data_IF_267123720275
#
_entry.id   IF_267123720275
#
_cell.length_a   1.000
_cell.length_b   1.000
_cell.length_c   1.000
_cell.angle_alpha   90.00
_cell.angle_beta   90.00
_cell.angle_gamma   90.00
#
_symmetry.space_group_name_H-M   'P 1'
#
loop_
_entity.id
_entity.type
_entity.pdbx_description
1 polymer ?
#
# COMPACT_ATOMS: atom_id res chain seq x y z
N UNK A 1 19.47 -14.42 29.83
CA UNK A 1 18.90 -12.98 30.13
C UNK A 1 17.63 -12.61 28.51
N UNK A 2 16.97 -12.21 28.67
CA UNK A 2 16.34 -12.69 26.99
C UNK A 2 16.29 -11.44 26.23
N UNK A 3 17.04 -11.60 25.11
CA UNK A 3 16.77 -10.17 24.06
C UNK A 3 15.59 -10.58 23.68
N UNK A 4 14.52 -9.26 23.91
CA UNK A 4 13.45 -8.94 23.17
C UNK A 4 13.61 -8.51 21.40
N UNK A 5 12.69 -9.47 20.71
CA UNK A 5 12.66 -8.57 19.57
C UNK A 5 12.16 -7.40 19.35
N UNK A 6 12.60 -6.27 18.97
CA UNK A 6 12.10 -5.05 18.44
C UNK A 6 12.11 -5.13 17.00
N UNK A 7 11.39 -5.45 16.50
CA UNK A 7 11.63 -4.80 14.63
C UNK A 7 10.19 -5.07 14.37
N UNK A 8 8.77 -4.93 15.19
CA UNK A 8 7.73 -4.88 15.23
C UNK A 8 6.70 -3.63 14.69
N UNK A 9 7.31 -2.62 14.80
CA UNK A 9 5.66 -1.39 15.52
C UNK A 9 6.39 -0.66 14.21
N UNK A 10 7.12 -0.24 12.99
CA UNK A 10 7.32 1.23 12.30
C UNK A 10 6.40 0.91 10.71
N UNK A 11 6.24 -0.50 10.31
CA UNK A 11 5.69 -0.52 8.82
C UNK A 11 4.25 -0.70 8.41
N UNK A 12 3.31 -0.40 9.69
CA UNK A 12 1.69 -0.66 9.64
C UNK A 12 1.53 0.89 9.33
N UNK A 13 2.73 2.24 9.46
CA UNK A 13 2.07 3.48 9.08
C UNK A 13 1.81 4.21 7.45
N UNK A 14 2.35 3.23 6.69
CA UNK A 14 2.29 3.81 5.47
C UNK A 14 1.47 3.20 4.54
N UNK A 15 0.16 2.60 4.95
CA UNK A 15 -0.91 2.57 4.36
C UNK A 15 -1.81 3.96 4.66
N UNK A 16 -1.79 4.12 5.75
CA UNK A 16 -2.42 5.32 6.74
C UNK A 16 -2.38 6.36 5.84
N UNK A 17 -0.74 6.96 5.88
CA UNK A 17 -0.04 7.91 5.59
C UNK A 17 0.10 7.91 4.55
N UNK A 18 0.42 7.19 3.19
CA UNK A 18 0.59 8.09 1.84
C UNK A 18 -0.53 7.31 0.70
N UNK A 19 -1.29 6.29 1.13
CA UNK A 19 -2.57 5.80 0.27
C UNK A 19 -3.72 6.95 0.65
N UNK A 20 -3.62 6.66 1.91
CA UNK A 20 -4.73 7.67 2.34
C UNK A 20 -4.94 8.94 1.87
N UNK A 21 -3.36 9.89 2.02
CA UNK A 21 -3.35 11.01 1.47
C UNK A 21 -3.25 11.20 0.51
N UNK A 22 -2.64 10.21 -0.87
CA UNK A 22 -3.18 10.40 -2.38
C UNK A 22 -4.59 9.75 -2.49
N UNK A 23 -5.68 9.47 -1.77
CA UNK A 23 -6.58 9.20 -1.83
C UNK A 23 -7.55 10.37 -1.42
N UNK A 24 -7.11 11.39 -0.33
CA UNK A 24 -7.45 12.23 -0.06
C UNK A 24 -7.09 13.06 -1.26
N UNK A 25 -6.09 13.45 -2.02
CA UNK A 25 -6.11 14.77 -2.89
C UNK A 25 -6.70 14.18 -4.38
N UNK A 26 -6.79 13.16 -4.54
CA UNK A 26 -7.26 13.00 -5.70
C UNK A 26 -9.04 12.69 -5.37
N UNK A 27 -9.53 12.69 -4.28
CA UNK A 27 -10.98 13.14 -4.04
C UNK A 27 -11.52 14.58 -4.03
N UNK A 28 -10.05 15.32 -3.32
CA UNK A 28 -10.40 17.09 -3.47
C UNK A 28 -10.29 18.11 -4.60
N UNK A 29 -9.81 16.67 -5.39
CA UNK A 29 -9.49 17.23 -6.93
C UNK A 29 -10.88 16.91 -7.73
N UNK A 30 -11.86 15.84 -7.57
CA UNK A 30 -13.27 15.68 -7.58
C UNK A 30 -12.63 14.58 -9.05
N UNK A 31 -11.49 14.03 -8.77
CA UNK A 31 -11.19 12.99 -9.86
C UNK A 31 -11.67 11.47 -9.10
N UNK A 32 -11.54 10.89 -8.09
CA UNK A 32 -12.54 9.57 -7.39
C UNK A 32 -13.95 9.90 -6.23
N UNK A 33 -14.96 9.50 -6.76
CA UNK A 33 -15.76 9.30 -5.86
C UNK A 33 -15.63 8.46 -4.81
N UNK A 34 -14.47 8.34 -4.31
CA UNK A 34 -13.95 7.51 -3.20
C UNK A 34 -13.10 8.45 -1.99
N UNK A 35 -14.12 8.65 -0.76
CA UNK A 35 -13.29 9.33 0.34
C UNK A 35 -12.20 8.74 1.09
N UNK A 36 -11.61 9.53 1.48
CA UNK A 36 -10.64 8.96 2.15
C UNK A 36 -11.33 8.61 3.57
N UNK A 37 -10.40 7.36 4.17
CA UNK A 37 -11.31 7.00 5.60
C UNK A 37 -12.49 6.98 5.73
N UNK A 38 -12.70 5.72 4.77
CA UNK A 38 -14.42 6.03 4.15
C UNK A 38 -14.43 4.26 5.66
N UNK A 39 -15.87 4.79 6.95
CA UNK A 39 -16.45 3.51 7.47
C UNK A 39 -17.36 2.81 6.31
N UNK A 40 -17.56 3.14 5.43
CA UNK A 40 -18.72 2.43 4.76
C UNK A 40 -18.51 0.79 4.42
N UNK A 41 -19.16 -0.12 5.13
CA UNK A 41 -19.08 -1.62 4.83
C UNK A 41 -18.06 -2.15 3.46
N UNK A 42 -17.65 -2.83 3.37
CA UNK A 42 -17.16 -3.43 2.15
C UNK A 42 -17.61 -4.60 2.26
N UNK A 43 -17.96 -5.33 0.74
CA UNK A 43 -18.33 -6.36 0.60
C UNK A 43 -17.26 -7.95 1.03
N UNK A 44 -17.56 -9.05 1.32
CA UNK A 44 -18.84 -9.64 1.18
C UNK A 44 -18.85 -9.61 2.91
N UNK A 45 -18.23 -9.49 3.69
CA UNK A 45 -18.27 -9.19 4.95
C UNK A 45 -18.46 -8.42 5.96
N UNK A 46 -18.47 -7.00 4.93
CA UNK A 46 -19.50 -5.85 6.28
C UNK A 46 -18.64 -5.21 6.71
N UNK A 47 -17.07 -5.59 6.66
CA UNK A 47 -15.94 -4.67 7.67
C UNK A 47 -15.79 -3.52 7.23
N UNK A 48 -15.60 -2.22 7.84
CA UNK A 48 -15.46 -0.92 7.28
C UNK A 48 -14.29 -0.63 6.22
N UNK A 49 -14.20 -0.10 5.28
CA UNK A 49 -13.13 0.08 4.23
C UNK A 49 -11.84 0.31 4.94
N UNK A 50 -11.97 1.79 5.96
CA UNK A 50 -10.50 1.85 6.41
C UNK A 50 -9.85 0.71 6.64
N UNK A 51 -10.75 -0.42 7.64
CA UNK A 51 -9.83 -1.49 8.17
C UNK A 51 -9.35 -2.31 7.17
N UNK A 52 -10.25 -2.95 5.86
CA UNK A 52 -9.88 -3.88 4.78
C UNK A 52 -8.59 -3.16 4.42
N UNK A 53 -8.87 -2.09 4.14
CA UNK A 53 -7.58 -1.26 3.35
C UNK A 53 -5.88 -1.61 4.06
N UNK A 54 -6.42 -1.37 5.48
CA UNK A 54 -5.14 -1.32 6.64
C UNK A 54 -4.59 -3.00 6.60
N UNK A 55 -5.41 -3.59 6.52
CA UNK A 55 -5.22 -4.58 6.89
C UNK A 55 -4.48 -5.68 5.23
N UNK A 56 -5.28 -5.47 4.31
CA UNK A 56 -4.37 -5.77 3.05
C UNK A 56 -3.01 -4.67 2.74
N UNK A 57 -3.07 -3.51 3.00
CA UNK A 57 -1.77 -2.77 2.62
C UNK A 57 -0.56 -3.41 4.13
N UNK A 58 -1.40 -3.81 4.87
CA UNK A 58 -0.01 -4.41 5.74
C UNK A 58 0.37 -5.64 5.15
N UNK A 59 -0.06 -6.32 4.42
CA UNK A 59 -0.04 -7.56 3.96
C UNK A 59 0.70 -7.74 2.59
N UNK A 60 0.33 -7.12 1.83
CA UNK A 60 1.19 -6.38 0.74
C UNK A 60 2.40 -5.63 1.22
N UNK A 61 2.94 -4.95 2.01
CA UNK A 61 3.79 -4.47 2.84
C UNK A 61 4.66 -5.24 2.98
N UNK A 62 4.51 -6.53 3.75
CA UNK A 62 5.38 -7.27 4.22
C UNK A 62 5.48 -7.99 3.18
N UNK A 63 4.79 -8.45 2.19
CA UNK A 63 5.30 -9.04 0.72
C UNK A 63 6.18 -7.96 0.09
N UNK A 64 5.80 -6.95 -0.29
CA UNK A 64 7.05 -6.26 -0.29
C UNK A 64 8.09 -6.27 0.01
N UNK A 65 8.24 -6.06 1.71
CA UNK A 65 9.23 -5.65 2.12
C UNK A 65 10.28 -6.96 2.12
N UNK A 66 9.69 -8.53 2.17
CA UNK A 66 10.20 -9.76 1.69
C UNK A 66 11.00 -9.55 0.33
N UNK A 67 10.27 -9.04 -0.27
CA UNK A 67 10.47 -9.23 -1.83
C UNK A 67 12.01 -8.38 -2.50
N UNK A 68 11.90 -7.22 -1.19
CA UNK A 68 12.92 -6.16 -1.86
C UNK A 68 13.90 -6.26 -1.31
N UNK A 69 14.20 -6.92 0.33
CA UNK A 69 14.99 -6.93 1.42
C UNK A 69 16.25 -6.66 0.97
N UNK A 70 16.78 -6.98 0.02
CA UNK A 70 18.41 -6.77 -0.74
C UNK A 70 18.37 -5.35 -1.25
N UNK A 71 17.39 -4.88 -1.58
CA UNK A 71 17.50 -3.61 -2.40
C UNK A 71 17.81 -2.11 -1.49
N UNK A 72 18.62 -1.30 -2.17
CA UNK A 72 18.75 -0.68 -1.24
C UNK A 72 18.69 0.98 -1.45
N UNK A 73 18.64 2.11 -1.50
CA UNK A 73 18.68 3.46 -2.06
C UNK A 73 17.26 3.60 -3.17
N UNK A 74 17.79 4.10 -4.19
CA UNK A 74 17.03 4.19 -5.53
C UNK A 74 16.72 3.68 -6.13
N UNK A 75 17.21 2.21 -5.99
CA UNK A 75 16.79 0.77 -6.74
C UNK A 75 15.92 0.84 -5.75
N UNK A 76 15.53 0.57 -4.40
CA UNK A 76 14.53 0.16 -3.55
C UNK A 76 13.39 0.96 -3.60
N UNK A 77 13.60 2.30 -4.16
CA UNK A 77 12.66 3.04 -4.22
C UNK A 77 11.84 2.89 -5.70
N UNK A 78 12.33 2.79 -6.56
CA UNK A 78 11.73 2.34 -7.93
C UNK A 78 11.43 1.15 -7.89
N UNK A 79 11.93 0.63 -7.15
CA UNK A 79 11.02 -1.26 -7.31
C UNK A 79 9.71 -1.36 -6.09
N UNK A 80 9.54 -0.55 -5.20
CA UNK A 80 8.72 -0.15 -4.68
C UNK A 80 7.81 0.36 -4.89
N UNK A 81 7.94 1.40 -6.02
CA UNK A 81 6.79 2.13 -6.59
C UNK A 81 6.36 1.42 -7.55
N UNK A 82 6.91 0.45 -8.49
CA UNK A 82 6.63 -0.55 -9.33
C UNK A 82 5.69 -1.63 -8.76
N UNK A 83 6.47 -2.37 -7.70
CA UNK A 83 5.43 -3.47 -6.97
C UNK A 83 4.26 -2.92 -6.38
N UNK A 84 4.01 -1.63 -6.03
CA UNK A 84 2.59 -0.62 -5.38
C UNK A 84 1.94 -0.35 -6.55
N UNK A 85 2.33 0.04 -7.47
CA UNK A 85 1.81 0.34 -9.32
C UNK A 85 0.97 -0.59 -9.43
N UNK A 86 2.00 -1.98 -9.50
CA UNK A 86 1.24 -3.17 -10.96
C UNK A 86 0.36 -4.37 -9.97
N UNK A 87 1.18 -4.95 -8.76
CA UNK A 87 1.01 -6.41 -8.29
C UNK A 87 -0.51 -5.95 -7.48
N UNK A 88 -0.79 -4.65 -6.45
CA UNK A 88 -2.04 -4.86 -5.89
C UNK A 88 -3.30 -4.45 -6.53
N UNK A 89 -2.33 -3.36 -7.61
CA UNK A 89 -3.03 -2.98 -8.68
C UNK A 89 -4.23 -4.22 -9.80
N UNK A 90 -3.42 -5.03 -10.15
CA UNK A 90 -3.71 -6.38 -10.88
C UNK A 90 -4.48 -7.33 -9.78
N UNK A 91 -3.73 -7.40 -8.82
CA UNK A 91 -5.18 -8.30 -7.77
C UNK A 91 -6.46 -7.44 -7.42
N UNK A 92 -6.22 -5.89 -7.60
CA UNK A 92 -7.47 -5.24 -7.23
C UNK A 92 -8.52 -5.13 -8.12
N UNK A 93 -8.01 -5.42 -9.42
CA UNK A 93 -8.72 -4.96 -10.74
C UNK A 93 -9.31 -6.77 -10.84
N UNK A 94 -8.41 -7.61 -11.22
CA UNK A 94 -9.19 -9.17 -11.42
C UNK A 94 -9.53 -9.70 -10.52
N UNK A 95 -9.47 -10.02 -9.49
CA UNK A 95 -10.25 -10.28 -8.21
C UNK A 95 -10.60 -9.86 -7.45
N UNK A 96 -10.41 -8.85 -6.57
CA UNK A 96 -11.61 -8.23 -6.07
C UNK A 96 -12.28 -6.95 -6.11
N UNK A 97 -12.24 -6.72 -7.41
CA UNK A 97 -13.98 -5.98 -8.12
C UNK A 97 -14.63 -7.31 -8.54
N UNK A 98 -14.14 -8.48 -9.29
CA UNK A 98 -15.25 -9.54 -9.53
C UNK A 98 -16.06 -10.07 -8.31
N UNK A 99 -14.92 -9.95 -7.07
CA UNK A 99 -15.73 -10.43 -6.06
C UNK A 99 -16.37 -9.50 -5.32
N UNK A 100 -16.48 -8.40 -5.27
CA UNK A 100 -17.24 -7.56 -4.91
C UNK A 100 -18.52 -7.32 -5.85
N UNK A 101 -18.31 -7.72 -6.95
CA UNK A 101 -19.71 -7.62 -8.49
C UNK A 101 -19.04 -6.16 -9.09
N UNK A 102 -18.12 -5.78 -8.91
CA UNK A 102 -17.85 -4.64 -9.34
C UNK A 102 -16.81 -5.25 -11.09
N UNK A 103 -17.18 -3.82 -12.12
CA UNK A 103 -16.11 -4.17 -13.36
C UNK A 103 -14.56 -4.08 -13.17
N UNK A 104 -14.19 -5.31 -13.56
CA UNK A 104 -12.98 -5.61 -14.13
C UNK A 104 -11.89 -4.13 -14.31
N UNK A 105 -10.80 -4.06 -13.97
CA UNK A 105 -10.01 -2.71 -14.11
C UNK A 105 -10.90 -1.26 -14.09
N UNK A 106 -11.81 -1.44 -13.26
CA UNK A 106 -12.85 -0.33 -13.17
C UNK A 106 -13.72 0.36 -14.46
N UNK A 107 -14.23 -1.30 -15.06
CA UNK A 107 -14.77 -0.80 -16.39
C UNK A 107 -13.90 -0.30 -17.32
N UNK A 108 -12.55 -0.18 -17.59
CA UNK A 108 -11.47 0.36 -18.56
C UNK A 108 -12.12 1.96 -18.44
N UNK A 109 -12.72 2.27 -17.00
CA UNK A 109 -12.84 3.52 -17.23
C UNK A 109 -11.27 4.21 -17.48
N UNK A 110 -10.09 5.26 -18.06
CA UNK A 110 -9.45 5.83 -18.27
C UNK A 110 -8.80 6.33 -16.70
N UNK A 111 -9.55 7.03 -16.33
CA UNK A 111 -9.52 7.86 -14.76
C UNK A 111 -9.80 6.70 -13.43
N UNK A 112 -10.48 5.71 -13.80
CA UNK A 112 -10.82 4.83 -12.59
C UNK A 112 -9.30 3.72 -12.54
N UNK A 113 -8.92 3.32 -13.73
CA UNK A 113 -7.44 2.61 -13.80
C UNK A 113 -6.50 3.29 -13.25
N UNK A 114 -6.03 4.67 -13.74
CA UNK A 114 -4.89 5.70 -13.32
C UNK A 114 -5.48 5.77 -12.09
N UNK A 115 -6.30 6.08 -11.23
CA UNK A 115 -5.97 6.36 -10.13
C UNK A 115 -6.08 4.89 -9.15
N UNK A 116 -6.38 3.77 -9.41
CA UNK A 116 -6.11 3.06 -8.85
C UNK A 116 -4.54 2.75 -8.80
N UNK A 117 -3.50 3.29 -9.58
CA UNK A 117 -2.51 2.93 -10.33
C UNK A 117 -1.82 3.78 -9.57
N UNK A 118 -2.31 5.00 -9.40
CA UNK A 118 -1.69 6.02 -8.35
C UNK A 118 -1.54 5.70 -7.13
N UNK A 119 -2.65 5.46 -6.60
CA UNK A 119 -3.21 5.02 -5.23
C UNK A 119 -2.27 3.94 -4.70
N UNK A 120 -1.51 3.30 -5.73
CA UNK A 120 -1.27 2.10 -5.11
C UNK A 120 0.31 1.97 -5.44
N UNK A 121 0.76 3.01 -6.27
CA UNK A 121 2.06 3.18 -6.85
C UNK A 121 2.41 4.15 -5.40
N UNK A 122 1.27 5.24 -4.68
CA UNK A 122 2.19 6.32 -3.97
C UNK A 122 2.11 4.97 -2.24
N UNK A 123 1.28 4.64 -2.11
CA UNK A 123 1.08 3.56 -1.32
C UNK A 123 2.65 2.45 -1.31
N UNK A 124 3.27 2.30 -2.00
CA UNK A 124 4.83 0.86 -2.51
C UNK A 124 5.81 2.19 -2.43
N UNK A 125 5.72 3.22 -2.81
CA UNK A 125 6.35 4.39 -2.56
C UNK A 125 6.80 4.66 -1.39
N UNK A 126 5.55 4.73 -0.30
CA UNK A 126 5.37 5.42 0.79
C UNK A 126 6.23 4.18 1.86
N UNK A 127 6.02 3.19 1.40
CA UNK A 127 6.52 1.64 2.21
C UNK A 127 8.01 1.35 1.53
N UNK A 128 8.16 1.62 0.42
CA UNK A 128 9.83 1.79 0.33
C UNK A 128 10.96 3.18 1.29
N UNK A 129 10.47 4.23 1.30
CA UNK A 129 10.63 4.86 2.10
C UNK A 129 10.98 4.46 3.65
N UNK A 130 9.77 3.95 3.98
CA UNK A 130 9.46 3.35 5.24
C UNK A 130 10.60 2.39 5.67
N UNK A 131 11.20 1.47 4.42
CA UNK A 131 11.79 0.56 4.56
C UNK A 131 13.48 1.29 4.59
N UNK A 132 13.33 1.81 3.42
CA UNK A 132 14.89 2.63 3.83
C UNK A 132 15.10 3.21 5.01
N UNK A 133 14.60 4.53 5.82
CA UNK A 133 14.41 4.79 6.94
C UNK A 133 14.74 3.93 7.83
N UNK A 134 13.95 2.88 8.56
CA UNK A 134 13.58 1.83 9.35
C UNK A 134 14.13 0.77 9.58
N UNK A 135 14.40 -0.31 8.33
CA UNK A 135 14.14 -1.86 8.13
C UNK A 135 15.65 -1.89 8.39
N UNK A 136 16.86 -0.87 8.34
CA UNK A 136 17.87 -1.26 8.56
C UNK A 136 18.51 -1.70 9.67
N UNK A 137 19.27 -2.89 10.51
CA UNK A 137 19.93 -2.73 11.24
C UNK A 137 20.72 -1.66 10.94
N UNK A 138 21.46 -0.90 12.08
CA UNK A 138 22.54 0.04 12.24
C UNK A 138 23.80 -1.24 12.52
N UNK A 139 24.82 -1.02 10.91
CA UNK A 139 25.79 -2.15 11.26
C UNK A 139 26.66 -0.87 12.70
N UNK A 140 27.28 -1.89 13.67
CA UNK A 140 28.08 -1.45 14.49
C UNK A 140 29.23 -1.26 13.86
N UNK A 141 30.15 0.02 14.16
CA UNK A 141 31.47 0.40 14.20
C UNK A 141 32.06 -0.90 14.18
N UNK A 142 33.27 -0.94 13.57
CA UNK A 142 34.37 -1.98 14.12
C UNK A 142 34.89 -0.80 15.58
N UNK A 143 35.23 -1.87 16.29
CA UNK A 143 35.83 -1.40 17.22
C UNK A 143 37.76 -1.19 16.83
#
# INVERSE_FOLDING_TARGET
MLARPRSGRRCANSVLAFHQRAAALLYALDLTARAPYSMQPTSPWGVPQVWSITFWGALWGALLAASLARLDGVRLLLSALAFGAVLPTLVAWFFVAPLKGQPMAGGLVPMAMTAAIILNGAWGLGTGIGLALFGRPRARPPR
#
